data_IF_514800285885
#
_entry.id   IF_514800285885
#
_cell.length_a   1.000
_cell.length_b   1.000
_cell.length_c   1.000
_cell.angle_alpha   90.00
_cell.angle_beta   90.00
_cell.angle_gamma   90.00
#
_symmetry.space_group_name_H-M   'P 1'
#
loop_
_entity.id
_entity.type
_entity.pdbx_description
1 polymer ?
#
# COMPACT_ATOMS: atom_id res chain seq x y z
N UNK A 1 -38.00 -42.47 -12.74
CA UNK A 1 -36.69 -42.18 -12.63
C UNK A 1 -35.69 -43.82 -12.78
N UNK A 2 -34.52 -43.22 -13.42
CA UNK A 2 -33.67 -44.50 -13.79
C UNK A 2 -32.46 -43.95 -13.69
N UNK A 3 -31.65 -44.43 -12.21
CA UNK A 3 -30.52 -43.75 -11.41
C UNK A 3 -29.78 -45.51 -11.93
N UNK A 4 -28.25 -45.31 -12.73
CA UNK A 4 -27.39 -45.59 -12.83
C UNK A 4 -25.64 -45.88 -11.75
N UNK A 5 -25.68 -46.50 -11.05
CA UNK A 5 -24.29 -46.65 -9.89
C UNK A 5 -23.36 -47.15 -10.41
N UNK A 6 -22.05 -46.51 -10.79
CA UNK A 6 -20.41 -47.38 -11.23
C UNK A 6 -20.08 -47.07 -10.08
N UNK A 7 -19.65 -48.01 -9.24
CA UNK A 7 -18.14 -48.21 -8.51
C UNK A 7 -17.13 -48.89 -8.63
N UNK A 8 -16.17 -47.74 -8.39
CA UNK A 8 -15.07 -47.52 -8.59
C UNK A 8 -14.23 -48.87 -8.01
N UNK A 9 -13.64 -49.55 -8.23
CA UNK A 9 -11.97 -50.43 -7.71
C UNK A 9 -10.60 -49.44 -7.44
N UNK A 10 -10.52 -48.57 -7.90
CA UNK A 10 -9.48 -47.51 -8.46
C UNK A 10 -8.00 -48.29 -7.57
N UNK A 11 -7.92 -49.34 -8.59
CA UNK A 11 -6.77 -50.34 -7.99
C UNK A 11 -6.90 -51.07 -6.87
N UNK A 12 -6.05 -50.80 -5.65
CA UNK A 12 -6.06 -51.01 -4.29
C UNK A 12 -6.53 -49.82 -3.52
N UNK A 13 -6.75 -48.90 -4.01
CA UNK A 13 -7.35 -47.54 -3.39
C UNK A 13 -8.36 -48.07 -2.70
N UNK A 14 -9.16 -48.21 -2.96
CA UNK A 14 -10.98 -48.05 -2.70
C UNK A 14 -10.88 -49.96 -2.07
N UNK A 15 -10.70 -50.81 -3.25
CA UNK A 15 -11.07 -51.97 -3.16
C UNK A 15 -10.00 -52.65 -1.75
N UNK A 16 -8.83 -51.57 -1.68
CA UNK A 16 -7.92 -52.63 -0.19
C UNK A 16 -8.92 -52.37 1.00
N UNK A 17 -9.56 -51.36 0.77
CA UNK A 17 -10.26 -51.07 2.39
C UNK A 17 -11.87 -51.09 2.16
N UNK A 18 -12.30 -51.05 0.92
CA UNK A 18 -13.92 -51.12 0.80
C UNK A 18 -14.22 -52.71 0.09
N UNK A 19 -15.01 -53.11 0.30
CA UNK A 19 -15.85 -54.45 -0.45
C UNK A 19 -16.51 -53.51 -1.68
N UNK A 20 -15.76 -53.31 -2.70
CA UNK A 20 -16.53 -52.81 -4.03
C UNK A 20 -17.59 -53.90 -4.54
N UNK A 21 -17.35 -54.83 -4.27
CA UNK A 21 -18.58 -56.08 -4.71
C UNK A 21 -19.83 -56.10 -4.18
N UNK A 22 -19.53 -55.66 -2.62
CA UNK A 22 -20.55 -55.80 -1.26
C UNK A 22 -21.72 -54.63 -1.62
N UNK A 23 -20.44 -53.12 -1.83
CA UNK A 23 -21.09 -52.06 -2.55
C UNK A 23 -22.25 -51.97 -3.84
N UNK A 24 -21.32 -52.69 -4.51
CA UNK A 24 -22.27 -52.56 -5.83
C UNK A 24 -23.90 -53.28 -5.58
N UNK A 25 -23.82 -54.37 -5.09
CA UNK A 25 -24.77 -55.19 -4.76
C UNK A 25 -26.11 -54.86 -3.79
N UNK A 26 -25.65 -53.76 -2.51
CA UNK A 26 -26.31 -53.37 -1.59
C UNK A 26 -27.25 -52.03 -2.27
N UNK A 27 -26.06 -51.57 -3.02
CA UNK A 27 -26.74 -50.24 -3.47
C UNK A 27 -28.09 -50.16 -4.88
N UNK A 28 -27.72 -51.44 -5.51
CA UNK A 28 -28.89 -51.71 -6.08
C UNK A 28 -30.44 -51.96 -5.87
N UNK A 29 -30.51 -52.11 -4.71
CA UNK A 29 -31.36 -52.16 -4.02
C UNK A 29 -32.46 -50.59 -3.52
N UNK A 30 -31.48 -50.06 -3.63
CA UNK A 30 -31.67 -48.18 -3.50
C UNK A 30 -32.76 -47.97 -4.51
N UNK A 31 -34.17 -47.32 -3.92
CA UNK A 31 -35.28 -46.92 -4.96
C UNK A 31 -35.03 -46.19 -5.94
N UNK A 32 -35.19 -46.72 -7.08
CA UNK A 32 -35.14 -45.74 -8.47
C UNK A 32 -33.28 -46.16 -9.36
N UNK A 33 -32.68 -46.79 -8.37
CA UNK A 33 -31.54 -47.45 -9.03
C UNK A 33 -31.85 -48.83 -10.07
N UNK A 34 -31.25 -48.86 -11.24
CA UNK A 34 -31.88 -49.46 -11.89
C UNK A 34 -30.99 -50.52 -12.63
N UNK A 35 -29.36 -50.41 -12.30
CA UNK A 35 -28.12 -50.57 -12.91
C UNK A 35 -26.82 -50.40 -11.95
N UNK A 36 -26.49 -51.39 -11.75
CA UNK A 36 -24.96 -51.06 -11.04
C UNK A 36 -23.91 -51.56 -11.85
N UNK A 37 -23.00 -50.99 -11.41
CA UNK A 37 -21.36 -51.79 -11.92
C UNK A 37 -20.22 -51.20 -11.47
N UNK A 38 -19.51 -52.50 -11.66
CA UNK A 38 -18.02 -52.26 -10.90
C UNK A 38 -16.88 -52.09 -12.02
N UNK A 39 -15.69 -51.20 -11.97
CA UNK A 39 -15.06 -51.14 -12.71
C UNK A 39 -13.62 -50.46 -12.37
N UNK A 40 -12.22 -51.21 -13.00
CA UNK A 40 -10.82 -51.57 -12.62
C UNK A 40 -10.86 -49.60 -11.94
N UNK A 41 -11.00 -49.06 -13.02
CA UNK A 41 -10.79 -47.76 -13.02
C UNK A 41 -11.92 -47.03 -13.84
N UNK A 42 -12.99 -46.40 -13.32
CA UNK A 42 -13.58 -46.09 -13.97
C UNK A 42 -13.49 -44.43 -14.61
N UNK A 43 -12.60 -43.99 -14.40
CA UNK A 43 -12.15 -42.78 -14.92
C UNK A 43 -11.01 -43.22 -16.49
N UNK A 44 -10.95 -44.28 -16.50
CA UNK A 44 -10.08 -44.75 -17.92
C UNK A 44 -11.31 -44.56 -19.09
N UNK A 45 -10.53 -44.65 -19.99
CA UNK A 45 -11.30 -44.43 -21.32
C UNK A 45 -12.32 -45.76 -21.69
N UNK A 46 -11.75 -46.99 -21.04
CA UNK A 46 -12.62 -48.02 -21.18
C UNK A 46 -13.97 -47.98 -20.08
N UNK A 47 -13.27 -47.73 -19.12
CA UNK A 47 -14.69 -46.89 -18.38
C UNK A 47 -15.37 -46.11 -18.43
N UNK A 48 -14.97 -44.51 -19.12
CA UNK A 48 -16.19 -43.79 -19.10
C UNK A 48 -16.86 -44.41 -20.80
N UNK A 49 -16.30 -45.43 -21.23
CA UNK A 49 -17.13 -46.12 -22.13
C UNK A 49 -18.51 -47.07 -21.61
N UNK A 50 -18.09 -47.88 -21.09
CA UNK A 50 -19.23 -48.43 -20.03
C UNK A 50 -20.36 -47.67 -19.25
N UNK A 51 -19.79 -46.84 -19.10
CA UNK A 51 -20.69 -45.51 -18.15
C UNK A 51 -21.21 -45.17 -19.82
N UNK A 52 -21.39 -44.72 -21.05
CA UNK A 52 -21.96 -43.82 -22.11
C UNK A 52 -22.85 -45.52 -22.88
N UNK A 53 -21.90 -46.44 -22.48
CA UNK A 53 -22.54 -48.08 -22.49
C UNK A 53 -23.92 -48.17 -22.12
N UNK A 54 -23.97 -48.02 -20.80
CA UNK A 54 -24.93 -48.41 -19.76
C UNK A 54 -26.21 -47.08 -19.57
N UNK A 55 -25.75 -46.58 -19.93
CA UNK A 55 -26.76 -44.82 -20.08
C UNK A 55 -27.64 -44.96 -21.28
N UNK A 56 -27.00 -45.28 -22.50
CA UNK A 56 -27.91 -46.18 -23.40
C UNK A 56 -28.43 -47.20 -23.43
N UNK A 57 -28.46 -48.39 -22.73
CA UNK A 57 -28.82 -49.65 -23.25
C UNK A 57 -29.71 -49.53 -22.04
N UNK A 58 -29.59 -49.26 -21.22
CA UNK A 58 -30.37 -49.27 -19.46
C UNK A 58 -31.58 -48.14 -19.58
N UNK A 59 -31.59 -46.80 -20.56
CA UNK A 59 -32.05 -45.61 -20.75
C UNK A 59 -32.23 -44.90 -19.42
N UNK A 60 -30.63 -44.52 -18.84
CA UNK A 60 -30.64 -44.17 -17.68
C UNK A 60 -30.72 -42.60 -17.90
N UNK A 61 -31.69 -42.02 -16.27
CA UNK A 61 -31.98 -40.76 -16.22
C UNK A 61 -31.17 -40.26 -15.70
N UNK A 62 -30.58 -40.59 -14.90
CA UNK A 62 -29.06 -40.22 -13.80
C UNK A 62 -28.02 -41.14 -13.40
N UNK A 63 -27.39 -40.39 -13.47
CA UNK A 63 -26.04 -41.39 -12.82
C UNK A 63 -25.12 -40.97 -11.70
N UNK A 64 -24.69 -42.19 -10.90
CA UNK A 64 -23.80 -41.63 -9.87
C UNK A 64 -22.46 -42.81 -10.06
N UNK A 65 -21.33 -41.41 -10.11
CA UNK A 65 -19.92 -42.70 -9.85
C UNK A 65 -19.21 -42.79 -8.27
N UNK A 66 -19.37 -43.75 -8.05
CA UNK A 66 -19.14 -44.25 -6.39
C UNK A 66 -16.98 -43.88 -6.63
N UNK A 67 -16.42 -43.06 -6.93
CA UNK A 67 -15.29 -43.12 -6.67
C UNK A 67 -14.20 -42.13 -5.66
N UNK A 68 -13.39 -41.42 -6.63
CA UNK A 68 -12.64 -40.51 -6.02
C UNK A 68 -13.13 -39.17 -5.90
N UNK A 69 -12.56 -37.72 -5.72
CA UNK A 69 -13.08 -36.51 -5.06
C UNK A 69 -13.85 -35.92 -6.26
N UNK A 70 -15.12 -35.27 -5.98
CA UNK A 70 -15.38 -34.74 -7.33
C UNK A 70 -14.39 -33.52 -8.02
N UNK A 71 -13.49 -33.25 -6.84
CA UNK A 71 -12.61 -32.08 -7.30
C UNK A 71 -11.84 -32.27 -8.68
N UNK A 72 -11.54 -33.64 -8.22
CA UNK A 72 -10.89 -34.11 -9.61
C UNK A 72 -10.91 -34.76 -10.67
N UNK A 73 -12.04 -35.31 -10.89
CA UNK A 73 -12.92 -35.89 -11.61
C UNK A 73 -14.35 -35.94 -12.35
N UNK A 74 -14.92 -35.24 -10.90
CA UNK A 74 -16.50 -34.28 -11.37
C UNK A 74 -16.66 -33.94 -12.85
N UNK A 75 -15.98 -33.08 -13.40
CA UNK A 75 -15.74 -32.45 -14.49
C UNK A 75 -15.65 -33.76 -15.69
N UNK A 76 -14.61 -34.60 -15.59
CA UNK A 76 -14.38 -35.61 -16.46
C UNK A 76 -15.63 -36.28 -16.71
N UNK A 77 -16.62 -36.62 -15.48
CA UNK A 77 -16.99 -37.37 -15.65
C UNK A 77 -18.92 -36.89 -15.92
N UNK A 78 -18.74 -35.62 -15.76
CA UNK A 78 -19.70 -34.49 -16.58
C UNK A 78 -19.72 -34.71 -17.82
N UNK A 79 -18.75 -34.24 -18.38
CA UNK A 79 -18.55 -34.67 -19.87
C UNK A 79 -19.01 -35.98 -20.53
N UNK A 80 -18.09 -36.93 -19.81
CA UNK A 80 -18.69 -38.60 -20.20
C UNK A 80 -20.43 -38.19 -20.24
N UNK A 81 -21.25 -38.26 -19.38
CA UNK A 81 -22.45 -38.27 -19.15
C UNK A 81 -23.30 -37.42 -20.51
N UNK A 82 -22.37 -36.02 -20.46
CA UNK A 82 -22.80 -35.27 -21.88
C UNK A 82 -23.15 -35.51 -23.24
N UNK A 83 -21.46 -36.62 -23.77
CA UNK A 83 -21.34 -37.01 -24.83
C UNK A 83 -22.51 -37.98 -25.22
N UNK A 84 -23.44 -38.61 -24.41
CA UNK A 84 -24.37 -39.32 -24.95
C UNK A 84 -25.80 -39.14 -24.58
N UNK A 85 -25.88 -37.25 -24.04
CA UNK A 85 -26.83 -36.49 -24.05
C UNK A 85 -27.58 -36.56 -22.97
N UNK A 86 -26.99 -37.14 -21.55
CA UNK A 86 -27.57 -37.15 -20.43
C UNK A 86 -26.72 -35.76 -19.74
N UNK A 87 -27.58 -35.15 -19.19
CA UNK A 87 -27.24 -33.25 -18.80
C UNK A 87 -26.27 -33.56 -18.42
N UNK A 88 -25.20 -33.13 -18.04
CA UNK A 88 -24.52 -33.16 -17.24
C UNK A 88 -24.61 -32.59 -15.86
N UNK A 89 -25.27 -32.04 -15.09
CA UNK A 89 -25.78 -31.65 -13.87
C UNK A 89 -27.14 -32.82 -13.17
N UNK A 90 -27.44 -33.52 -14.05
CA UNK A 90 -27.93 -35.06 -13.57
C UNK A 90 -27.19 -36.15 -13.19
N UNK A 91 -25.75 -35.77 -12.92
CA UNK A 91 -25.18 -36.45 -12.65
C UNK A 91 -24.25 -36.62 -11.26
N UNK A 92 -24.15 -36.99 -10.35
CA UNK A 92 -23.59 -36.49 -9.23
C UNK A 92 -22.36 -37.54 -9.25
N UNK A 93 -21.00 -37.08 -8.10
CA UNK A 93 -20.01 -38.73 -7.38
C UNK A 93 -20.21 -38.88 -5.85
N UNK A 94 -20.20 -39.97 -5.56
CA UNK A 94 -20.17 -40.47 -4.03
C UNK A 94 -18.91 -40.50 -3.73
N UNK A 95 -17.73 -39.44 -3.02
CA UNK A 95 -16.25 -39.46 -2.63
C UNK A 95 -15.81 -40.91 -1.79
N UNK A 96 -16.06 -42.16 -2.14
CA UNK A 96 -15.34 -43.27 -1.31
C UNK A 96 -13.76 -43.53 -1.55
N UNK A 97 -13.08 -42.84 -1.68
CA UNK A 97 -11.69 -42.47 -1.66
C UNK A 97 -11.12 -41.73 -0.89
N UNK A 98 -11.03 -40.51 -0.93
CA UNK A 98 -10.30 -39.59 0.27
C UNK A 98 -11.26 -39.37 1.50
N UNK A 99 -12.32 -39.78 1.44
CA UNK A 99 -13.39 -39.63 2.56
C UNK A 99 -13.50 -41.11 3.22
N UNK A 100 -13.07 -42.23 2.56
CA UNK A 100 -13.77 -43.04 3.31
C UNK A 100 -12.26 -44.09 2.83
N UNK A 101 -12.13 -44.99 1.79
CA UNK A 101 -11.01 -45.91 1.94
C UNK A 101 -9.45 -45.58 2.42
N UNK A 102 -9.16 -44.50 2.08
CA UNK A 102 -7.73 -43.95 2.69
C UNK A 102 -7.51 -43.07 4.05
N UNK A 103 -8.82 -42.94 5.17
CA UNK A 103 -8.48 -42.35 6.06
C UNK A 103 -9.58 -43.28 7.15
N UNK A 104 -9.95 -45.06 6.55
CA UNK A 104 -10.21 -45.89 7.61
C UNK A 104 -9.22 -47.40 7.31
N UNK A 105 -9.37 -48.01 9.08
CA UNK A 105 -8.45 -49.02 8.77
C UNK A 105 -9.31 -50.04 8.55
N UNK A 106 -10.27 -50.20 8.85
CA UNK A 106 -11.40 -51.13 9.45
C UNK A 106 -12.23 -51.55 7.59
N UNK A 107 -11.88 -52.64 6.83
CA UNK A 107 -12.79 -52.82 6.05
C UNK A 107 -14.23 -52.63 5.72
N UNK A 108 -14.74 -53.65 6.65
CA UNK A 108 -16.09 -53.41 7.37
C UNK A 108 -16.90 -51.79 7.22
N UNK A 109 -16.31 -51.12 8.29
CA UNK A 109 -16.72 -50.53 8.68
C UNK A 109 -16.75 -49.17 7.41
N UNK A 110 -16.00 -49.02 6.57
CA UNK A 110 -15.30 -48.10 5.24
C UNK A 110 -16.31 -49.11 4.52
N UNK A 111 -17.05 -50.34 3.73
CA UNK A 111 -17.76 -50.56 3.22
C UNK A 111 -19.16 -50.12 3.74
N UNK A 112 -19.66 -50.03 5.08
CA UNK A 112 -20.86 -49.29 5.35
C UNK A 112 -21.03 -48.06 4.92
N UNK A 113 -19.92 -47.23 5.69
CA UNK A 113 -20.12 -46.29 5.43
C UNK A 113 -20.25 -45.57 3.69
N UNK A 114 -19.36 -46.34 2.75
CA UNK A 114 -19.43 -45.96 1.26
C UNK A 114 -20.91 -46.49 0.95
N UNK A 115 -21.65 -47.43 1.75
CA UNK A 115 -22.73 -47.42 1.06
C UNK A 115 -23.78 -46.29 1.14
N UNK A 116 -23.75 -46.13 2.52
CA UNK A 116 -24.29 -44.63 3.08
C UNK A 116 -24.15 -43.49 2.23
N UNK A 117 -22.73 -43.06 2.00
CA UNK A 117 -22.02 -42.24 0.98
C UNK A 117 -22.92 -41.95 -0.30
N UNK A 118 -22.96 -43.58 -0.89
CA UNK A 118 -23.76 -43.61 -2.38
C UNK A 118 -25.50 -43.34 -2.03
N UNK A 119 -25.71 -43.68 -0.66
CA UNK A 119 -27.25 -43.57 -0.57
C UNK A 119 -27.13 -41.96 -0.72
N UNK A 120 -26.86 -40.95 0.34
CA UNK A 120 -27.03 -39.51 -0.16
C UNK A 120 -27.13 -39.11 -1.06
N UNK A 121 -26.27 -39.76 -2.06
CA UNK A 121 -25.50 -39.13 -3.69
C UNK A 121 -27.33 -39.87 -4.09
N UNK A 122 -27.20 -40.92 -4.22
CA UNK A 122 -28.81 -41.43 -4.61
C UNK A 122 -29.86 -40.18 -3.84
N UNK A 123 -29.90 -40.06 -2.90
CA UNK A 123 -31.23 -39.25 -2.27
C UNK A 123 -30.86 -37.87 -3.10
N UNK A 124 -29.94 -37.12 -3.11
CA UNK A 124 -29.54 -35.85 -3.47
C UNK A 124 -29.69 -35.73 -4.90
N UNK A 125 -29.09 -36.61 -6.32
CA UNK A 125 -29.66 -37.01 -7.55
C UNK A 125 -30.99 -37.51 -8.29
N UNK A 126 -31.58 -38.42 -6.98
CA UNK A 126 -33.53 -38.14 -7.00
C UNK A 126 -34.37 -36.75 -7.25
N UNK A 127 -33.61 -35.84 -6.24
CA UNK A 127 -33.77 -34.40 -6.55
C UNK A 127 -33.17 -33.63 -7.65
N UNK A 128 -32.12 -34.10 -8.45
CA UNK A 128 -31.20 -33.10 -9.29
C UNK A 128 -32.81 -32.53 -10.92
N UNK A 129 -32.37 -31.28 -11.02
CA UNK A 129 -32.89 -30.53 -12.14
C UNK A 129 -31.46 -30.96 -13.32
N UNK A 130 -32.55 -30.67 -14.28
CA UNK A 130 -31.53 -29.99 -15.44
C UNK A 130 -31.00 -28.58 -15.27
N UNK A 131 -29.65 -28.35 -15.62
CA UNK A 131 -29.27 -26.83 -15.51
C UNK A 131 -28.57 -26.99 -16.65
N UNK A 132 -28.30 -25.87 -16.94
CA UNK A 132 -27.66 -25.15 -18.42
C UNK A 132 -26.61 -24.22 -18.42
N UNK A 133 -24.99 -24.33 -18.64
CA UNK A 133 -24.26 -23.41 -18.43
C UNK A 133 -24.29 -21.45 -18.65
N UNK A 134 -24.13 -20.86 -18.52
CA UNK A 134 -24.71 -19.61 -18.45
C UNK A 134 -23.51 -19.01 -19.53
N UNK A 135 -23.54 -17.87 -20.53
CA UNK A 135 -22.29 -17.64 -21.11
C UNK A 135 -22.43 -16.25 -21.04
N UNK A 136 -20.85 -15.95 -20.85
CA UNK A 136 -20.87 -14.05 -20.25
C UNK A 136 -19.69 -13.45 -21.42
N UNK A 137 -19.55 -12.51 -21.70
CA UNK A 137 -18.91 -11.50 -22.40
C UNK A 137 -17.46 -11.78 -21.34
N UNK A 138 -15.77 -12.04 -22.12
CA UNK A 138 -14.97 -12.26 -21.11
C UNK A 138 -14.08 -11.14 -21.51
N UNK A 139 -13.29 -10.01 -20.65
CA UNK A 139 -12.42 -9.04 -20.49
C UNK A 139 -11.37 -9.80 -21.11
N UNK A 140 -10.77 -9.37 -22.22
CA UNK A 140 -9.08 -9.19 -22.91
C UNK A 140 -8.01 -8.49 -22.18
N UNK A 141 -8.05 -7.55 -21.29
CA UNK A 141 -7.18 -7.36 -20.90
C UNK A 141 -7.05 -8.08 -19.69
N UNK A 142 -5.68 -7.97 -18.75
CA UNK A 142 -5.04 -9.08 -18.31
C UNK A 142 -4.40 -8.03 -16.89
N UNK A 143 -4.26 -8.51 -15.44
CA UNK A 143 -3.66 -7.90 -14.73
C UNK A 143 -2.78 -8.59 -14.36
N UNK A 144 -1.01 -8.31 -14.31
CA UNK A 144 -0.34 -9.83 -13.69
C UNK A 144 0.34 -8.25 -12.31
N UNK A 145 0.10 -9.11 -11.16
CA UNK A 145 0.57 -8.36 -10.29
C UNK A 145 1.49 -9.35 -9.83
N UNK A 146 3.07 -8.59 -9.28
CA UNK A 146 4.01 -8.52 -8.71
C UNK A 146 4.57 -8.38 -10.26
N UNK A 147 5.82 -7.64 -10.27
CA UNK A 147 7.06 -6.92 -10.99
C UNK A 147 8.50 -8.15 -10.84
N UNK A 148 8.07 -9.13 -10.37
CA UNK A 148 9.15 -10.27 -10.58
C UNK A 148 9.27 -10.55 -11.76
N UNK A 149 10.55 -11.53 -12.08
CA UNK A 149 11.13 -12.57 -12.92
C UNK A 149 9.65 -13.39 -13.52
N UNK A 150 9.07 -13.80 -12.80
CA UNK A 150 7.66 -14.51 -12.94
C UNK A 150 6.72 -13.91 -13.66
N UNK A 151 6.67 -12.86 -13.18
CA UNK A 151 5.17 -11.50 -13.50
C UNK A 151 6.11 -10.91 -14.90
N UNK A 152 7.31 -10.47 -14.75
CA UNK A 152 7.73 -9.83 -16.03
C UNK A 152 7.97 -10.74 -17.24
N UNK A 153 7.79 -12.15 -16.85
CA UNK A 153 7.64 -12.99 -18.46
C UNK A 153 6.57 -13.08 -18.33
N UNK A 154 5.55 -13.47 -17.94
CA UNK A 154 4.01 -13.78 -18.38
C UNK A 154 3.55 -12.54 -18.43
N UNK A 155 3.47 -11.11 -18.01
CA UNK A 155 3.56 -9.83 -18.96
C UNK A 155 3.77 -9.61 -20.23
N UNK A 156 5.18 -9.94 -20.75
CA UNK A 156 5.89 -9.95 -22.15
C UNK A 156 5.36 -11.19 -23.04
N UNK A 157 5.00 -12.53 -22.64
CA UNK A 157 4.05 -13.67 -23.32
C UNK A 157 2.85 -13.09 -23.42
N UNK A 158 2.30 -12.81 -22.79
CA UNK A 158 0.66 -11.79 -23.16
C UNK A 158 0.73 -10.56 -23.99
N UNK A 159 1.57 -9.98 -23.89
CA UNK A 159 2.02 -8.82 -24.64
C UNK A 159 2.09 -8.86 -25.83
N UNK A 160 3.20 -9.60 -26.40
CA UNK A 160 3.39 -10.03 -27.37
C UNK A 160 2.62 -10.66 -27.92
N UNK A 161 1.94 -11.69 -27.55
CA UNK A 161 0.42 -12.13 -28.17
C UNK A 161 -0.75 -11.02 -28.22
N UNK A 162 -0.36 -10.10 -28.18
CA UNK A 162 -1.69 -9.03 -28.56
C UNK A 162 -2.22 -8.66 -27.96
N UNK A 163 -2.36 -8.56 -26.72
CA UNK A 163 -3.31 -8.56 -25.63
C UNK A 163 -2.92 -7.16 -24.65
N UNK A 164 -3.75 -6.10 -23.80
CA UNK A 164 -3.26 -5.30 -23.01
C UNK A 164 -3.20 -6.02 -21.69
N UNK A 165 -1.60 -5.46 -20.93
CA UNK A 165 -1.51 -5.92 -19.75
C UNK A 165 -1.22 -4.75 -18.53
N UNK A 166 -2.15 -5.06 -17.60
CA UNK A 166 -1.79 -3.94 -16.93
C UNK A 166 -0.81 -4.72 -15.46
N UNK A 167 0.86 -4.36 -15.43
CA UNK A 167 1.61 -4.56 -14.31
C UNK A 167 1.80 -3.95 -13.29
N UNK A 168 1.03 -4.43 -12.04
CA UNK A 168 1.72 -3.83 -10.82
C UNK A 168 2.36 -4.62 -9.94
N UNK A 169 3.26 -3.32 -9.89
CA UNK A 169 4.72 -3.50 -8.61
C UNK A 169 4.36 -2.84 -7.31
N UNK A 170 4.25 -3.50 -6.44
CA UNK A 170 4.24 -2.92 -5.15
C UNK A 170 5.59 -2.01 -4.79
N UNK A 171 6.76 -2.54 -4.96
CA UNK A 171 8.06 -1.47 -5.34
C UNK A 171 8.23 -0.25 -5.55
N UNK A 172 9.42 0.53 -6.28
CA UNK A 172 9.54 1.73 -7.05
C UNK A 172 10.21 1.28 -8.17
N UNK A 173 10.54 -0.32 -8.03
CA UNK A 173 11.09 -1.10 -9.54
C UNK A 173 10.89 -2.05 -10.03
N UNK A 174 10.29 -3.08 -10.91
CA UNK A 174 10.32 -4.00 -11.12
C UNK A 174 11.88 -4.47 -11.18
N UNK A 175 11.69 -6.09 -11.01
CA UNK A 175 12.71 -7.18 -11.05
C UNK A 175 12.66 -7.96 -9.84
N UNK A 176 12.00 -7.51 -8.52
CA UNK A 176 11.86 -8.49 -7.66
C UNK A 176 13.25 -9.09 -6.67
N UNK A 177 13.40 -10.28 -6.29
CA UNK A 177 14.46 -11.00 -5.20
C UNK A 177 15.06 -11.26 -6.37
N UNK A 178 15.20 -11.57 -8.16
CA UNK A 178 16.32 -12.03 -8.86
C UNK A 178 17.43 -10.54 -9.33
N UNK A 179 16.84 -9.44 -8.34
CA UNK A 179 17.72 -8.00 -9.24
C UNK A 179 18.43 -7.82 -7.96
N UNK A 180 18.23 -8.87 -6.56
CA UNK A 180 19.49 -8.79 -5.58
C UNK A 180 20.17 -9.55 -5.59
N UNK A 181 19.62 -10.71 -6.69
CA UNK A 181 21.10 -11.69 -6.06
C UNK A 181 21.91 -11.46 -7.55
N UNK A 182 23.68 -11.44 -7.37
CA UNK A 182 24.85 -11.49 -7.72
C UNK A 182 24.69 -12.79 -9.52
N UNK A 183 24.51 -13.86 -8.90
CA UNK A 183 24.70 -15.22 -9.72
C UNK A 183 23.21 -16.11 -9.75
N UNK A 184 22.74 -16.27 -10.77
CA UNK A 184 21.80 -17.47 -10.88
C UNK A 184 22.45 -19.13 -10.91
N UNK A 185 22.42 -19.88 -10.45
CA UNK A 185 22.13 -21.14 -10.91
C UNK A 185 21.80 -21.97 -11.57
N UNK A 186 21.54 -22.74 -12.47
CA UNK A 186 23.14 -23.87 -12.76
C UNK A 186 23.93 -23.23 -13.47
N UNK A 187 24.13 -22.14 -14.42
CA UNK A 187 24.60 -21.60 -15.52
C UNK A 187 25.89 -20.84 -14.55
N UNK A 188 25.68 -20.25 -13.15
CA UNK A 188 26.04 -18.93 -12.61
C UNK A 188 26.20 -18.03 -13.48
N UNK A 189 25.42 -17.46 -14.16
CA UNK A 189 25.06 -16.32 -15.06
C UNK A 189 25.06 -15.08 -13.91
N UNK A 190 25.46 -13.92 -14.27
CA UNK A 190 24.95 -12.72 -13.80
C UNK A 190 23.26 -12.83 -13.89
N UNK A 191 22.91 -12.33 -12.36
CA UNK A 191 20.87 -12.28 -12.87
C UNK A 191 20.47 -10.67 -13.45
N UNK A 192 21.28 -9.75 -13.32
CA UNK A 192 21.54 -8.77 -14.12
C UNK A 192 21.48 -8.77 -15.50
N UNK A 193 22.07 -9.47 -16.16
CA UNK A 193 22.57 -9.90 -17.79
C UNK A 193 21.22 -10.33 -18.04
N UNK A 194 20.02 -11.46 -17.52
CA UNK A 194 19.35 -11.91 -18.13
C UNK A 194 18.18 -10.93 -17.48
N UNK A 195 17.77 -10.38 -16.47
CA UNK A 195 16.89 -9.53 -15.58
C UNK A 195 16.35 -8.25 -16.47
N UNK A 196 17.90 -7.14 -16.79
CA UNK A 196 17.91 -6.11 -17.19
C UNK A 196 17.13 -5.78 -18.19
N UNK A 197 17.24 -6.89 -19.16
CA UNK A 197 16.56 -6.81 -20.91
C UNK A 197 14.80 -6.56 -20.46
N UNK A 198 14.70 -7.65 -19.42
CA UNK A 198 13.13 -7.93 -19.68
C UNK A 198 12.47 -6.81 -18.84
N UNK A 199 13.36 -6.90 -18.21
CA UNK A 199 13.24 -5.34 -17.39
C UNK A 199 12.71 -4.12 -18.01
N UNK A 200 13.83 -3.76 -18.96
CA UNK A 200 13.46 -2.84 -20.22
C UNK A 200 12.77 -3.29 -20.64
N UNK A 201 12.42 -4.10 -21.54
CA UNK A 201 11.38 -4.65 -22.61
C UNK A 201 9.92 -4.35 -22.06
N UNK A 202 9.78 -4.51 -20.36
CA UNK A 202 8.74 -3.78 -20.09
C UNK A 202 8.12 -2.60 -19.99
N UNK A 203 8.99 -2.11 -19.16
CA UNK A 203 9.39 -0.24 -19.28
C UNK A 203 9.04 0.07 -20.62
N UNK A 204 8.89 -0.42 -21.57
CA UNK A 204 8.74 0.21 -23.04
C UNK A 204 7.90 -0.43 -24.11
N UNK A 205 7.43 -1.26 -23.79
CA UNK A 205 6.45 -2.13 -24.21
C UNK A 205 4.87 -1.34 -24.58
N UNK A 206 4.14 -1.56 -25.82
CA UNK A 206 3.49 -0.68 -25.89
C UNK A 206 2.02 -1.21 -25.41
N UNK A 207 1.73 -2.27 -25.24
CA UNK A 207 0.53 -2.79 -24.57
C UNK A 207 1.02 -3.12 -23.17
N UNK A 208 2.30 -3.11 -22.29
CA UNK A 208 2.03 -2.96 -21.11
C UNK A 208 2.13 -1.80 -20.43
N UNK A 209 1.13 -1.27 -19.43
CA UNK A 209 1.31 -0.51 -18.20
C UNK A 209 1.56 -0.99 -16.85
N UNK A 210 3.09 -0.29 -17.13
CA UNK A 210 3.23 -0.65 -15.73
C UNK A 210 3.34 0.27 -14.42
N UNK A 211 2.92 -0.30 -13.15
CA UNK A 211 2.39 0.68 -12.47
C UNK A 211 2.82 0.04 -10.72
N UNK A 212 3.86 1.09 -11.19
CA UNK A 212 5.11 0.91 -10.00
C UNK A 212 4.59 2.05 -8.65
N UNK A 213 5.03 1.35 -7.12
CA UNK A 213 4.55 1.83 -6.21
C UNK A 213 2.96 1.53 -6.20
N UNK A 214 2.29 0.78 -6.35
CA UNK A 214 0.95 0.40 -6.47
C UNK A 214 0.81 -1.13 -6.38
N UNK A 215 -0.49 -1.12 -5.08
CA UNK A 215 -1.11 -2.30 -4.94
C UNK A 215 -1.84 -2.33 -5.08
N UNK A 216 -2.66 -4.04 -5.32
CA UNK A 216 -3.83 -3.99 -5.36
C UNK A 216 -4.74 -4.09 -4.02
N UNK A 217 -5.80 -3.78 -3.50
CA UNK A 217 -6.42 -3.75 -2.64
C UNK A 217 -7.59 -4.14 -2.77
N UNK A 218 -8.67 -4.66 -4.06
CA UNK A 218 -9.47 -5.06 -3.68
C UNK A 218 -9.78 -5.63 -4.82
N UNK A 219 -10.51 -7.20 -5.27
CA UNK A 219 -10.93 -7.93 -6.38
C UNK A 219 -12.17 -8.12 -6.39
N UNK A 220 -12.77 -7.99 -6.77
CA UNK A 220 -14.15 -8.25 -7.25
C UNK A 220 -14.20 -8.83 -8.47
N UNK A 221 -15.67 -9.93 -8.57
CA UNK A 221 -16.62 -10.72 -9.62
C UNK A 221 -15.71 -12.06 -9.94
N UNK A 222 -15.99 -12.11 -10.84
CA UNK A 222 -15.55 -13.54 -11.24
C UNK A 222 -14.60 -13.94 -12.56
N UNK A 223 -14.18 -14.72 -12.81
CA UNK A 223 -13.91 -15.30 -14.36
C UNK A 223 -13.77 -14.74 -15.27
N UNK A 224 -12.86 -13.96 -15.93
CA UNK A 224 -13.02 -12.88 -17.34
C UNK A 224 -14.31 -11.66 -17.27
N UNK A 225 -14.49 -11.13 -15.49
CA UNK A 225 -15.07 -10.31 -15.01
C UNK A 225 -14.43 -9.49 -13.81
N UNK A 226 -13.10 -8.93 -14.00
CA UNK A 226 -13.05 -8.99 -12.72
C UNK A 226 -12.58 -6.83 -12.69
N UNK A 227 -13.09 -6.50 -11.34
CA UNK A 227 -13.04 -5.23 -11.01
C UNK A 227 -11.92 -5.35 -10.35
N UNK A 228 -10.57 -4.38 -10.45
CA UNK A 228 -9.57 -4.39 -9.67
C UNK A 228 -9.39 -3.02 -8.98
N UNK A 229 -9.50 -2.98 -7.82
CA UNK A 229 -9.13 -1.63 -7.56
C UNK A 229 -7.39 -1.52 -7.19
N UNK A 230 -6.84 -0.46 -7.50
CA UNK A 230 -5.24 -0.35 -6.90
C UNK A 230 -5.11 0.96 -6.49
N UNK A 231 -4.60 0.77 -5.27
CA UNK A 231 -3.47 2.01 -4.71
C UNK A 231 -2.87 2.29 -4.95
N UNK A 232 -1.91 3.47 -5.99
CA UNK A 232 -0.63 3.94 -6.29
C UNK A 232 -0.21 4.90 -5.00
N UNK A 233 0.85 4.39 -4.24
CA UNK A 233 1.35 5.53 -3.66
C UNK A 233 2.19 6.74 -4.03
N UNK A 234 2.10 7.72 -3.75
CA UNK A 234 3.05 8.78 -4.72
C UNK A 234 4.68 8.82 -4.39
N UNK A 235 5.29 8.75 -5.96
CA UNK A 235 6.56 8.80 -5.87
C UNK A 235 7.14 9.89 -5.30
N UNK A 236 6.42 11.29 -5.34
CA UNK A 236 6.71 12.52 -4.94
C UNK A 236 7.99 13.21 -6.13
N UNK A 237 7.93 13.11 -6.79
CA UNK A 237 9.01 13.11 -7.77
C UNK A 237 7.91 12.80 -8.98
N UNK A 238 7.74 13.44 -10.17
CA UNK A 238 7.12 13.55 -11.12
C UNK A 238 8.16 12.43 -12.56
N UNK A 239 7.65 11.29 -12.45
CA UNK A 239 7.92 10.50 -13.57
C UNK A 239 8.68 10.60 -14.93
N UNK A 240 7.45 11.42 -15.42
CA UNK A 240 7.93 12.29 -16.70
C UNK A 240 8.81 12.89 -17.19
N UNK A 241 9.20 14.08 -15.79
CA UNK A 241 10.06 14.67 -15.49
C UNK A 241 11.81 14.28 -14.81
N UNK A 242 11.87 13.43 -14.46
CA UNK A 242 12.74 12.58 -13.80
C UNK A 242 13.48 12.29 -15.16
N UNK A 243 15.12 13.11 -14.59
CA UNK A 243 16.28 12.43 -15.77
C UNK A 243 17.06 11.35 -15.00
N UNK A 244 16.97 11.50 -14.34
CA UNK A 244 17.42 9.75 -13.48
C UNK A 244 19.21 10.43 -12.75
N UNK A 245 19.25 11.75 -12.93
CA UNK A 245 20.68 12.44 -13.01
C UNK A 245 21.46 11.87 -11.34
N UNK A 246 20.68 11.71 -10.48
CA UNK A 246 21.33 11.68 -8.86
C UNK A 246 21.47 12.51 -8.30
N UNK A 247 21.52 14.11 -8.66
CA UNK A 247 21.96 15.36 -8.01
C UNK A 247 21.40 15.58 -6.63
N UNK A 248 19.99 14.54 -6.87
CA UNK A 248 18.96 15.22 -5.50
C UNK A 248 19.47 14.34 -4.18
N UNK A 249 19.82 12.92 -4.30
CA UNK A 249 20.89 12.16 -3.60
C UNK A 249 21.75 12.64 -2.86
N UNK A 250 22.86 13.38 -3.98
CA UNK A 250 23.94 14.02 -3.32
C UNK A 250 23.50 15.16 -2.02
N UNK A 251 22.42 15.55 -2.26
CA UNK A 251 22.17 16.90 -1.29
C UNK A 251 21.73 16.51 -0.22
N UNK A 252 20.98 14.95 -0.17
CA UNK A 252 20.03 14.56 1.25
C UNK A 252 20.35 14.54 2.43
N UNK A 253 20.11 15.36 2.95
CA UNK A 253 20.95 14.88 4.85
C UNK A 253 20.43 13.65 5.60
N UNK A 254 19.27 13.45 4.57
CA UNK A 254 18.45 12.17 5.24
C UNK A 254 19.33 10.50 4.97
N UNK A 255 19.49 9.95 6.14
CA UNK A 255 20.08 8.62 5.50
C UNK A 255 19.49 7.51 6.36
N UNK A 256 18.85 6.63 5.45
CA UNK A 256 17.97 5.68 6.02
C UNK A 256 18.37 4.41 5.71
N UNK A 257 18.26 3.18 6.47
CA UNK A 257 18.34 1.57 5.89
C UNK A 257 17.91 1.36 4.74
N UNK A 258 18.87 0.51 4.20
CA UNK A 258 18.85 -0.02 2.50
C UNK A 258 17.49 -1.04 2.46
N UNK A 259 16.63 -0.97 2.30
CA UNK A 259 15.73 -2.36 2.47
C UNK A 259 15.70 -3.47 1.09
N UNK A 260 16.42 -2.96 0.14
CA UNK A 260 16.98 -3.72 -0.69
C UNK A 260 18.37 -4.50 -0.68
N UNK A 261 19.32 -3.91 0.00
CA UNK A 261 20.21 -4.63 0.58
C UNK A 261 20.27 -5.20 2.20
N UNK A 262 19.11 -5.43 2.32
CA UNK A 262 18.54 -6.29 3.18
C UNK A 262 18.86 -5.48 4.44
N UNK A 263 19.47 -4.57 4.72
CA UNK A 263 19.93 -3.30 5.70
C UNK A 263 21.43 -3.40 5.87
N UNK A 264 21.85 -3.52 5.26
CA UNK A 264 23.58 -4.07 5.19
C UNK A 264 24.02 -2.84 5.09
N UNK A 265 23.24 -1.94 4.35
CA UNK A 265 23.88 -0.73 3.72
C UNK A 265 22.67 0.33 3.85
N UNK A 266 23.45 1.73 3.83
CA UNK A 266 22.28 3.06 4.11
C UNK A 266 22.21 3.63 2.19
N UNK A 267 20.77 3.92 2.82
CA UNK A 267 20.69 5.04 1.52
C UNK A 267 20.19 6.43 1.55
N UNK A 268 19.92 7.02 0.90
CA UNK A 268 19.11 8.24 1.08
C UNK A 268 17.81 8.27 1.39
N UNK A 269 16.87 9.38 1.80
CA UNK A 269 15.57 9.28 1.71
C UNK A 269 15.00 9.62 0.29
N UNK A 270 15.93 9.99 -0.76
CA UNK A 270 15.30 10.42 -1.92
C UNK A 270 16.38 9.25 -2.73
N UNK A 271 15.84 8.46 -3.73
CA UNK A 271 16.72 7.35 -4.02
C UNK A 271 16.31 6.66 -5.22
N UNK A 272 16.54 6.05 -6.02
CA UNK A 272 16.50 4.47 -6.72
C UNK A 272 16.75 3.60 -6.39
N UNK A 273 16.02 2.17 -6.20
CA UNK A 273 15.77 1.20 -5.68
C UNK A 273 17.59 0.62 -5.70
N UNK A 274 17.92 0.38 -6.74
CA UNK A 274 18.88 0.04 -7.67
C UNK A 274 19.51 0.63 -9.04
N UNK A 275 20.75 0.47 -9.18
CA UNK A 275 21.13 1.52 -10.34
C UNK A 275 20.46 0.61 -11.79
N UNK A 276 19.84 -0.18 -12.06
CA UNK A 276 19.46 -0.43 -12.80
C UNK A 276 17.77 -0.61 -12.78
N UNK A 277 17.55 0.04 -11.83
CA UNK A 277 15.56 0.22 -11.20
C UNK A 277 15.27 0.61 -12.89
N UNK A 278 13.64 0.10 -13.16
CA UNK A 278 13.16 0.23 -13.96
C UNK A 278 11.68 0.08 -13.36
N UNK A 279 10.98 1.51 -13.66
CA UNK A 279 10.84 2.58 -14.35
C UNK A 279 12.85 3.51 -13.62
N UNK A 280 13.47 4.10 -14.39
CA UNK A 280 14.47 4.48 -14.28
C UNK A 280 14.19 6.17 -13.72
N UNK A 281 13.98 6.02 -12.36
CA UNK A 281 13.21 7.11 -11.83
C UNK A 281 13.66 7.36 -10.09
N UNK A 282 14.07 8.56 -9.83
CA UNK A 282 13.80 8.20 -8.06
C UNK A 282 12.79 8.41 -7.14
N UNK A 283 12.52 8.04 -6.35
CA UNK A 283 11.48 8.16 -5.25
C UNK A 283 11.75 8.95 -4.02
N UNK A 284 10.75 9.53 -3.29
CA UNK A 284 10.88 9.71 -1.93
C UNK A 284 10.48 8.79 -1.20
N UNK A 285 10.74 8.15 -0.01
CA UNK A 285 10.48 7.46 1.00
C UNK A 285 10.13 8.25 2.43
N UNK A 286 8.72 8.73 1.89
CA UNK A 286 7.74 9.69 3.02
C UNK A 286 7.40 8.44 4.31
N UNK A 287 8.39 8.18 5.04
CA UNK A 287 7.16 7.30 6.03
C UNK A 287 6.14 7.96 6.88
N UNK A 288 6.14 8.82 6.71
CA UNK A 288 5.04 9.55 7.09
C UNK A 288 5.38 11.24 7.92
N UNK A 289 4.33 11.25 9.14
CA UNK A 289 4.36 12.69 9.83
C UNK A 289 5.20 12.23 11.08
N UNK A 290 6.17 12.62 11.19
CA UNK A 290 7.08 12.42 12.60
C UNK A 290 6.15 12.77 13.75
N UNK A 291 6.44 12.33 15.07
CA UNK A 291 5.80 12.19 16.20
C UNK A 291 5.94 13.92 16.59
N UNK A 292 7.59 14.36 16.61
CA UNK A 292 7.79 15.30 17.41
C UNK A 292 7.43 16.37 16.16
N UNK A 293 6.88 16.84 14.93
CA UNK A 293 6.52 17.13 14.06
C UNK A 293 4.87 17.49 14.79
N UNK A 294 4.49 16.58 14.63
CA UNK A 294 2.98 15.83 14.87
C UNK A 294 2.28 16.56 16.57
N UNK A 295 3.76 16.60 17.47
CA UNK A 295 2.95 17.02 18.78
C UNK A 295 3.56 18.22 18.49
N UNK A 296 4.19 19.07 17.67
CA UNK A 296 4.55 20.48 17.79
C UNK A 296 3.15 21.51 17.17
N UNK A 297 3.02 21.79 18.46
CA UNK A 297 1.09 23.30 18.30
C UNK A 297 1.70 24.05 16.66
N UNK A 298 3.19 24.73 16.97
CA UNK A 298 3.19 25.35 15.24
C UNK A 298 3.84 24.13 14.38
N UNK A 299 3.76 23.29 14.43
CA UNK A 299 3.97 21.74 13.45
C UNK A 299 4.86 21.79 12.95
N UNK A 300 6.25 22.14 13.33
CA UNK A 300 7.76 22.89 12.89
C UNK A 300 8.24 21.79 12.91
N UNK A 301 8.90 21.15 11.53
CA UNK A 301 9.65 20.32 11.14
C UNK A 301 10.92 19.86 12.05
N UNK A 302 10.86 19.53 13.40
CA UNK A 302 12.06 18.89 13.98
C UNK A 302 13.14 18.24 13.66
N UNK A 303 12.65 17.00 13.14
CA UNK A 303 13.41 15.99 11.87
C UNK A 303 13.97 16.38 11.15
N UNK A 304 13.65 17.67 10.20
CA UNK A 304 14.44 18.41 9.43
C UNK A 304 15.38 18.87 9.42
N UNK A 305 15.35 20.05 10.14
CA UNK A 305 16.44 20.86 10.89
C UNK A 305 17.23 20.10 11.66
N UNK A 306 16.91 18.98 12.35
CA UNK A 306 17.94 18.34 13.36
C UNK A 306 18.68 17.45 12.33
N UNK A 307 18.31 17.33 11.19
CA UNK A 307 19.15 16.43 10.23
C UNK A 307 19.56 17.54 9.26
N UNK A 308 19.69 18.73 9.29
CA UNK A 308 20.48 19.40 8.61
C UNK A 308 21.99 19.74 9.28
N UNK A 309 20.98 19.93 10.67
CA UNK A 309 22.49 20.14 12.42
C UNK A 309 23.10 18.90 11.78
N UNK A 310 22.73 17.77 11.76
CA UNK A 310 23.81 17.01 11.69
C UNK A 310 24.83 17.16 10.44
N UNK A 311 24.59 17.15 9.78
CA UNK A 311 25.44 17.82 8.41
C UNK A 311 26.22 19.37 8.41
N UNK A 312 25.97 19.88 9.20
CA UNK A 312 26.50 21.07 9.79
C UNK A 312 26.03 22.53 8.72
N UNK A 313 24.96 22.59 8.44
CA UNK A 313 23.78 23.33 8.01
C UNK A 313 23.27 23.92 8.64
N UNK A 314 23.47 24.49 9.89
CA UNK A 314 23.17 25.51 10.64
C UNK A 314 21.64 26.80 9.57
N UNK A 315 22.29 27.22 9.22
CA UNK A 315 21.49 28.62 8.56
C UNK A 315 20.40 28.12 7.63
N UNK A 316 20.64 27.11 6.80
CA UNK A 316 19.52 26.17 6.37
C UNK A 316 18.60 25.40 6.93
N UNK A 317 19.16 25.06 8.82
CA UNK A 317 18.17 24.49 9.45
C UNK A 317 17.36 25.52 9.74
N UNK A 318 17.56 26.78 10.24
CA UNK A 318 17.01 28.05 10.75
C UNK A 318 15.92 28.35 10.02
N UNK A 319 16.37 28.64 8.25
CA UNK A 319 15.39 28.76 7.25
C UNK A 319 14.27 27.68 7.51
N UNK A 320 14.40 26.54 7.42
CA UNK A 320 13.32 25.65 7.36
C UNK A 320 12.36 25.76 8.79
N UNK A 321 13.07 25.89 9.73
CA UNK A 321 12.44 26.24 11.25
C UNK A 321 11.40 27.01 10.81
N UNK A 322 11.85 28.30 10.31
CA UNK A 322 11.48 29.52 9.86
C UNK A 322 10.19 29.78 9.34
N UNK A 323 9.76 28.46 8.39
CA UNK A 323 8.68 28.50 7.52
C UNK A 323 7.40 28.21 8.08
N UNK A 324 7.78 27.85 9.18
CA UNK A 324 6.19 27.29 9.99
C UNK A 324 6.38 28.01 11.79
N UNK A 325 7.34 29.03 12.27
CA UNK A 325 7.88 29.19 13.37
C UNK A 325 8.77 30.57 13.28
N UNK A 326 8.35 31.67 13.15
CA UNK A 326 9.32 32.80 12.77
C UNK A 326 10.03 33.02 14.30
N UNK A 327 9.75 32.52 15.89
CA UNK A 327 10.95 32.65 16.83
C UNK A 327 11.41 31.35 17.36
N UNK A 328 12.60 31.12 16.55
CA UNK A 328 13.45 30.18 16.78
C UNK A 328 14.11 29.98 18.43
N UNK A 329 14.75 31.80 18.28
CA UNK A 329 15.77 31.81 19.78
C UNK A 329 14.65 31.63 20.71
N UNK A 330 13.36 32.13 20.97
CA UNK A 330 12.27 32.79 22.14
C UNK A 330 11.51 30.94 22.72
N UNK A 331 11.11 30.24 21.27
CA UNK A 331 11.49 29.01 21.58
C UNK A 331 12.14 28.03 22.01
N UNK A 332 13.64 28.38 21.47
CA UNK A 332 14.38 27.70 22.27
C UNK A 332 14.75 27.86 23.76
N UNK A 333 14.18 29.01 24.23
CA UNK A 333 14.15 29.11 25.69
C UNK A 333 13.33 28.64 26.78
N UNK A 334 11.97 29.28 25.83
CA UNK A 334 10.76 29.19 26.53
C UNK A 334 9.36 27.74 26.43
N UNK A 335 10.00 27.21 25.53
CA UNK A 335 9.08 25.86 24.93
C UNK A 335 9.13 24.94 25.67
N UNK A 336 7.71 23.94 26.30
CA UNK A 336 6.99 23.16 27.30
C UNK A 336 8.27 21.87 26.26
N UNK A 337 8.51 22.27 25.41
CA UNK A 337 9.23 21.03 24.30
C UNK A 337 8.28 19.58 24.45
N UNK A 338 7.06 19.67 24.43
CA UNK A 338 6.28 18.66 23.72
C UNK A 338 6.47 17.27 22.27
N UNK A 339 7.34 17.80 22.03
CA UNK A 339 7.81 16.86 20.68
C UNK A 339 9.23 16.15 21.36
N UNK A 340 9.71 16.71 22.65
CA UNK A 340 10.79 15.20 23.11
C UNK A 340 9.66 14.38 23.75
N UNK A 341 8.66 14.86 24.75
CA UNK A 341 7.75 13.61 25.11
C UNK A 341 7.66 12.45 24.13
N UNK A 342 6.91 12.95 23.18
CA UNK A 342 7.11 12.22 21.99
C UNK A 342 7.73 11.56 20.89
N UNK A 343 9.04 11.50 21.40
CA UNK A 343 10.34 11.30 20.80
C UNK A 343 10.27 9.55 20.27
N UNK A 344 10.55 9.33 19.16
CA UNK A 344 10.28 7.88 19.32
C UNK A 344 11.76 7.25 19.75
N UNK A 345 12.68 8.07 19.87
CA UNK A 345 14.16 7.49 20.51
C UNK A 345 14.12 7.37 21.62
N UNK A 346 13.37 7.56 22.51
CA UNK A 346 12.93 6.92 24.00
C UNK A 346 12.03 5.76 23.96
N UNK A 347 12.01 4.76 22.87
CA UNK A 347 11.82 3.45 22.82
C UNK A 347 13.43 2.76 22.81
N UNK A 348 14.30 3.39 22.62
CA UNK A 348 15.71 2.91 22.72
C UNK A 348 16.50 3.33 23.73
N UNK A 349 16.71 4.73 24.36
CA UNK A 349 17.01 5.74 25.31
C UNK A 349 16.44 6.87 25.92
N UNK A 350 17.36 8.08 25.41
CA UNK A 350 16.33 9.30 26.27
C UNK A 350 15.80 10.09 24.56
N UNK A 351 15.05 11.31 24.78
CA UNK A 351 14.56 11.38 23.54
C UNK A 351 16.24 13.13 23.14
N UNK A 352 15.89 13.00 21.70
CA UNK A 352 16.66 13.92 21.12
C UNK A 352 16.15 15.01 21.58
N UNK A 353 17.05 15.98 22.12
CA UNK A 353 17.30 17.35 23.27
C UNK A 353 17.09 18.31 22.20
N UNK A 354 15.17 18.33 21.24
CA UNK A 354 14.79 19.04 20.07
C UNK A 354 15.12 20.51 20.85
N UNK A 355 14.49 21.06 22.10
CA UNK A 355 14.81 22.16 22.41
C UNK A 355 16.32 23.09 22.45
N UNK A 356 16.70 22.45 22.63
CA UNK A 356 18.70 23.03 23.11
C UNK A 356 18.71 23.17 21.52
N UNK A 357 18.80 21.77 20.78
CA UNK A 357 19.50 22.17 19.43
C UNK A 357 18.67 23.47 18.55
N UNK A 358 17.29 23.57 19.36
CA UNK A 358 17.00 25.03 18.32
C UNK A 358 17.65 25.97 18.78
N UNK A 359 17.51 26.25 20.40
CA UNK A 359 18.55 26.94 20.70
C UNK A 359 20.20 27.94 20.30
N UNK A 360 20.72 26.14 20.22
CA UNK A 360 22.32 26.25 19.55
C UNK A 360 22.23 26.88 17.75
N UNK A 361 21.19 26.84 16.86
CA UNK A 361 21.30 26.64 15.76
C UNK A 361 20.99 28.20 15.91
N UNK A 362 19.93 28.79 16.29
CA UNK A 362 19.23 30.27 16.41
C UNK A 362 20.16 31.43 17.27
N UNK A 363 20.89 30.87 18.21
CA UNK A 363 22.39 31.32 18.93
C UNK A 363 23.03 31.62 18.13
N UNK A 364 23.54 30.86 17.31
CA UNK A 364 24.34 30.59 16.20
C UNK A 364 24.40 31.68 15.12
N UNK A 365 23.27 31.94 14.58
CA UNK A 365 23.10 33.24 13.89
C UNK A 365 23.40 34.43 14.42
N UNK A 366 23.08 34.58 15.42
CA UNK A 366 23.88 35.78 16.05
C UNK A 366 24.73 36.18 16.28
N UNK A 367 25.94 35.28 15.78
CA UNK A 367 27.63 35.13 15.39
C UNK A 367 27.60 36.62 14.00
N UNK A 368 26.67 35.86 13.46
CA UNK A 368 26.87 36.79 12.26
C UNK A 368 26.67 38.01 11.85
N UNK A 369 26.00 38.64 12.93
CA UNK A 369 25.83 40.01 13.24
C UNK A 369 24.40 40.93 13.02
N UNK A 370 24.45 40.57 11.78
CA UNK A 370 23.40 41.06 11.57
C UNK A 370 22.13 39.43 11.10
N UNK A 371 20.96 39.31 11.31
CA UNK A 371 20.11 38.72 10.83
C UNK A 371 19.83 38.71 9.81
N UNK A 372 20.02 37.73 8.62
CA UNK A 372 19.29 37.92 7.55
C UNK A 372 17.57 37.79 7.51
N UNK A 373 17.14 38.50 6.58
CA UNK A 373 15.76 38.57 6.04
C UNK A 373 14.94 37.39 5.07
N UNK A 374 14.12 36.78 5.63
CA UNK A 374 13.27 35.67 4.73
C UNK A 374 13.37 36.29 3.33
N UNK A 375 13.00 35.60 2.01
CA UNK A 375 12.59 35.57 0.83
C UNK A 375 11.16 36.37 0.97
N UNK A 376 10.28 37.55 0.65
CA UNK A 376 9.85 38.72 0.52
C UNK A 376 8.90 38.71 -0.98
N UNK A 377 7.50 38.47 -0.82
CA UNK A 377 6.80 38.70 -2.08
C UNK A 377 6.52 39.93 -2.76
N UNK A 378 6.55 40.33 -4.30
CA UNK A 378 6.12 41.77 -4.81
C UNK A 378 4.87 42.20 -3.37
N UNK A 379 5.47 43.68 -3.65
CA UNK A 379 4.58 44.62 -2.58
C UNK A 379 3.49 44.57 -2.92
N UNK A 380 2.20 44.38 -2.11
CA UNK A 380 0.86 44.27 -2.76
C UNK A 380 0.00 45.81 -1.81
N UNK A 381 -0.71 46.26 -2.57
CA UNK A 381 -1.49 47.93 -2.42
C UNK A 381 -2.29 47.74 -0.78
N UNK A 382 -2.67 46.74 -0.35
CA UNK A 382 -3.10 46.33 0.87
C UNK A 382 -2.79 46.55 1.69
N UNK A 383 -3.03 47.46 3.25
CA UNK A 383 -2.37 47.38 3.96
C UNK A 383 -3.35 46.64 5.23
N UNK A 384 -2.73 46.29 6.32
CA UNK A 384 -3.24 45.00 7.27
C UNK A 384 -2.74 45.96 8.77
N UNK A 385 -3.94 46.31 9.35
CA UNK A 385 -3.59 46.72 10.67
C UNK A 385 -3.42 45.22 12.04
N UNK A 386 -2.87 44.90 12.95
CA UNK A 386 -2.73 44.16 13.64
C UNK A 386 -2.85 45.11 15.22
N UNK A 387 -3.73 44.05 15.65
CA UNK A 387 -4.02 44.69 17.03
C UNK A 387 -2.79 43.60 18.37
N UNK A 388 -2.04 44.39 18.89
CA UNK A 388 -1.38 43.96 19.81
C UNK A 388 -0.18 43.60 19.34
N UNK A 389 1.32 43.41 19.78
CA UNK A 389 2.72 42.62 19.39
C UNK A 389 3.26 41.77 20.52
N UNK A 390 1.92 40.92 20.71
CA UNK A 390 2.15 39.85 21.69
C UNK A 390 2.89 38.86 20.76
N UNK A 391 3.02 37.98 20.97
CA UNK A 391 3.23 36.25 19.81
C UNK A 391 2.40 35.76 18.81
N UNK A 392 1.24 35.94 18.86
CA UNK A 392 -0.16 36.13 17.84
C UNK A 392 0.32 36.94 16.96
N UNK A 393 0.16 38.58 17.22
CA UNK A 393 0.23 39.47 16.79
C UNK A 393 1.61 39.71 15.53
N UNK A 394 2.63 39.35 16.31
CA UNK A 394 4.02 39.54 15.84
C UNK A 394 4.76 38.10 14.86
N UNK A 395 3.85 36.96 14.77
CA UNK A 395 3.53 35.90 13.90
C UNK A 395 3.28 36.36 12.70
N UNK A 396 1.32 36.88 13.07
CA UNK A 396 1.03 37.61 11.69
C UNK A 396 1.37 38.73 10.99
N UNK A 397 1.87 39.46 12.16
CA UNK A 397 2.78 40.50 11.08
C UNK A 397 4.36 40.10 10.28
N UNK A 398 4.90 38.68 10.83
CA UNK A 398 5.66 38.18 9.97
C UNK A 398 5.69 37.16 8.65
N UNK A 399 4.09 36.84 8.77
CA UNK A 399 3.95 36.24 7.74
C UNK A 399 3.17 36.98 6.41
N UNK A 400 2.38 38.35 7.07
CA UNK A 400 2.08 39.12 6.46
C UNK A 400 3.06 39.95 5.57
N UNK A 401 4.12 40.36 6.27
CA UNK A 401 4.95 41.16 5.61
C UNK A 401 5.78 40.00 4.28
N UNK A 402 5.78 39.08 4.86
CA UNK A 402 6.61 37.78 4.02
C UNK A 402 5.74 37.93 2.95
N UNK A 403 4.84 38.08 2.88
CA UNK A 403 3.23 37.68 1.80
C UNK A 403 3.29 39.40 1.02
N UNK A 404 4.00 40.35 1.47
CA UNK A 404 4.17 41.44 0.43
C UNK A 404 2.87 42.40 1.16
N UNK A 405 2.40 42.20 1.97
CA UNK A 405 1.30 43.39 2.47
C UNK A 405 2.09 44.32 3.22
N UNK A 406 1.71 45.53 3.40
CA UNK A 406 1.71 46.23 4.10
C UNK A 406 1.62 46.46 5.56
N UNK A 407 2.00 46.21 6.49
CA UNK A 407 2.00 45.74 7.85
C UNK A 407 1.59 46.87 9.09
N UNK A 408 0.86 47.37 9.60
CA UNK A 408 0.93 48.42 10.90
C UNK A 408 0.76 47.48 12.01
N UNK A 409 1.42 47.41 13.19
CA UNK A 409 1.05 46.70 14.29
C UNK A 409 0.87 47.70 15.51
N UNK A 410 -1.10 47.73 16.45
CA UNK A 410 -0.83 48.91 16.86
C UNK A 410 -0.88 48.08 18.59
N UNK A 411 -0.32 48.59 19.73
CA UNK A 411 0.47 47.67 20.82
C UNK A 411 -0.03 49.06 22.12
N UNK A 412 -0.90 48.22 23.23
CA UNK A 412 -1.25 49.31 24.36
C UNK A 412 -0.30 49.51 25.39
N UNK A 413 0.61 48.45 25.42
CA UNK A 413 1.61 49.10 25.88
C UNK A 413 2.86 49.98 25.49
N UNK A 414 3.67 50.32 26.43
CA UNK A 414 4.81 50.86 25.78
C UNK A 414 6.16 50.32 25.89
N UNK A 415 5.89 48.68 25.35
CA UNK A 415 6.85 48.38 24.73
C UNK A 415 6.42 46.97 24.01
N UNK A 416 7.02 46.55 22.84
CA UNK A 416 7.14 45.63 21.68
C UNK A 416 6.97 44.06 22.38
N UNK A 417 6.17 42.82 22.12
CA UNK A 417 6.74 41.61 22.74
C UNK A 417 5.38 41.34 23.32
N UNK A 418 3.97 42.46 24.12
CA UNK A 418 3.20 41.76 25.34
C UNK A 418 3.71 40.89 26.11
N UNK A 419 3.20 39.57 26.69
CA UNK A 419 3.22 39.02 27.37
C UNK A 419 4.39 38.18 27.36
N UNK A 420 5.30 37.75 26.50
CA UNK A 420 6.67 37.56 26.03
C UNK A 420 7.51 38.57 26.73
N UNK A 421 7.30 39.75 26.51
CA UNK A 421 8.08 40.70 27.68
C UNK A 421 7.98 41.10 29.27
N UNK A 422 6.82 41.35 29.33
CA UNK A 422 5.89 41.64 30.53
C UNK A 422 5.59 40.33 31.65
N UNK A 423 5.09 39.45 30.86
CA UNK A 423 5.23 38.20 31.56
C UNK A 423 6.15 36.95 32.08
N UNK A 424 7.40 37.20 31.11
CA UNK A 424 8.00 35.77 31.25
C UNK A 424 9.57 36.92 32.14
N UNK A 425 10.18 36.05 33.02
CA UNK A 425 11.27 36.51 33.77
C UNK A 425 12.65 36.61 33.04
N UNK A 426 13.50 37.57 33.01
CA UNK A 426 14.21 37.65 32.03
C UNK A 426 15.62 36.82 32.06
N UNK A 427 15.76 36.25 33.53
CA UNK A 427 16.46 35.15 33.34
C UNK A 427 16.40 33.70 32.92
N UNK A 428 14.93 33.46 32.32
CA UNK A 428 13.87 32.48 31.93
C UNK A 428 14.20 33.27 30.08
N UNK A 429 13.76 34.13 29.81
CA UNK A 429 14.11 34.79 28.39
C UNK A 429 14.45 36.49 28.29
N UNK A 430 15.91 36.34 28.16
CA UNK A 430 16.48 37.70 27.88
C UNK A 430 15.89 38.81 27.15
N UNK A 431 15.62 39.86 27.67
CA UNK A 431 15.12 40.68 27.04
C UNK A 431 15.84 40.99 25.64
N UNK A 432 17.18 41.31 25.45
CA UNK A 432 17.81 41.31 24.44
C UNK A 432 17.27 40.11 23.37
N UNK A 433 17.03 38.86 23.76
CA UNK A 433 16.78 38.21 22.91
C UNK A 433 15.63 38.25 21.85
N UNK A 434 14.63 38.83 22.84
CA UNK A 434 13.31 39.29 22.12
C UNK A 434 13.77 40.50 21.12
N UNK A 435 14.41 41.52 22.07
CA UNK A 435 14.68 42.59 20.90
C UNK A 435 15.21 41.99 19.50
N UNK A 436 16.21 41.30 19.63
CA UNK A 436 16.79 40.89 18.28
C UNK A 436 15.27 40.31 17.34
N UNK A 437 14.77 39.03 17.66
CA UNK A 437 13.91 38.85 17.64
C UNK A 437 12.39 39.29 16.53
N UNK A 438 12.02 40.82 17.37
CA UNK A 438 10.93 41.63 16.80
C UNK A 438 11.77 42.75 16.22
N UNK A 439 13.24 42.81 16.25
CA UNK A 439 13.64 43.78 14.95
C UNK A 439 13.80 43.47 13.45
N UNK A 440 13.81 41.92 13.69
CA UNK A 440 13.60 41.22 12.14
C UNK A 440 13.21 41.45 11.76
N UNK A 441 11.52 41.62 12.12
CA UNK A 441 10.44 41.87 12.29
C UNK A 441 10.26 43.25 11.18
N UNK A 442 10.87 44.49 12.34
CA UNK A 442 10.58 45.75 11.97
C UNK A 442 11.12 45.62 10.81
N UNK A 443 12.29 45.54 10.47
CA UNK A 443 13.98 45.08 9.27
C UNK A 443 12.44 44.97 7.91
N UNK A 444 11.61 43.77 8.09
CA UNK A 444 10.83 43.53 7.19
C UNK A 444 9.98 44.46 6.55
N UNK A 445 9.52 45.61 7.88
CA UNK A 445 9.22 46.55 6.55
C UNK A 445 7.75 46.99 7.33
N UNK A 446 7.63 46.21 9.05
CA UNK A 446 6.32 46.44 9.58
C UNK A 446 6.74 47.47 10.49
N UNK A 447 5.39 48.40 10.70
CA UNK A 447 5.58 49.39 11.72
C UNK A 447 4.86 49.30 12.68
N UNK A 448 5.48 49.34 14.22
CA UNK A 448 4.69 49.17 15.30
C UNK A 448 4.91 50.22 16.65
N UNK A 449 3.19 50.70 16.06
CA UNK A 449 2.75 51.47 17.02
C UNK A 449 2.73 51.41 18.61
N UNK A 450 3.42 51.55 19.42
CA UNK A 450 3.51 51.35 21.24
C UNK A 450 2.37 52.94 21.58
N UNK A 451 1.92 52.30 22.82
CA UNK A 451 1.40 53.43 23.77
C UNK A 451 -0.25 53.22 22.86
N UNK A 452 -0.85 52.76 22.20
CA UNK A 452 -1.88 52.80 21.10
C UNK A 452 -3.09 51.81 21.24
N UNK A 453 -3.65 51.99 22.99
CA UNK A 453 -4.69 50.94 23.36
C UNK A 453 -6.41 51.26 22.08
N UNK A 454 -6.30 50.10 22.03
CA UNK A 454 -7.52 49.90 21.01
C UNK A 454 -8.57 49.31 22.03
N UNK A 455 -9.75 49.94 22.45
CA UNK A 455 -10.61 49.67 23.44
C UNK A 455 -12.06 49.20 23.12
N UNK A 456 -12.36 50.16 21.94
CA UNK A 456 -13.87 49.89 21.66
C UNK A 456 -13.87 49.18 19.80
N UNK A 457 -15.32 49.01 19.56
CA UNK A 457 -15.10 48.28 17.83
C UNK A 457 -15.18 49.86 16.96
N UNK A 458 -15.45 51.27 17.53
CA UNK A 458 -15.24 52.05 16.82
C UNK A 458 -14.19 52.90 17.07
N UNK A 459 -13.26 51.93 16.98
CA UNK A 459 -11.53 52.37 17.02
C UNK A 459 -11.10 52.01 16.06
N UNK A 460 -11.57 50.45 16.02
CA UNK A 460 -11.63 49.56 15.01
C UNK A 460 -12.16 50.16 13.42
N UNK A 461 -12.85 50.61 13.63
CA UNK A 461 -13.97 51.95 12.42
C UNK A 461 -12.70 52.77 12.10
N UNK A 462 -12.25 53.22 12.85
CA UNK A 462 -11.98 54.83 12.73
C UNK A 462 -10.24 54.64 12.10
N UNK A 463 -9.50 53.51 12.15
CA UNK A 463 -8.26 52.33 11.85
C UNK A 463 -8.23 52.16 10.31
N UNK A 464 -9.73 51.59 9.93
CA UNK A 464 -10.18 51.32 9.21
C UNK A 464 -10.77 52.67 7.77
N UNK A 465 -11.63 53.54 8.22
CA UNK A 465 -11.85 54.33 7.58
C UNK A 465 -10.95 55.78 7.27
N UNK A 466 -9.76 56.19 8.78
CA UNK A 466 -9.29 56.87 8.25
C UNK A 466 -7.23 56.52 7.74
N UNK A 467 -7.05 55.58 8.02
CA UNK A 467 -5.74 55.09 7.53
C UNK A 467 -6.13 54.63 6.18
N UNK A 468 -6.66 54.25 6.13
CA UNK A 468 -7.62 53.31 4.71
C UNK A 468 -6.90 51.58 4.51
N UNK A 469 -6.75 51.11 6.04
CA UNK A 469 -6.73 49.66 6.51
C UNK A 469 -7.49 48.86 5.59
N UNK A 470 -7.47 47.68 5.64
CA UNK A 470 -9.18 46.71 5.14
C UNK A 470 -9.08 45.90 5.97
#
# INVERSE_FOLDING_TARGET
>A
MRIGIFVCYCGSNIAGTVDVEKVAREVLKFPGVVFTQTNLYTCSEPGQDEIKKAIKEHKLTRAIVASCSPRVHGATFMRTVETVGLNPYLFNMANIREHDSWIHDNKEEATKKAIELIRMSAAKVYRHQELYPKYFDLSKNVIVIGGGIAGIQAALDIADGGRKVTLIEKESSIGGKMAQLDKTFPTIDCSACILSPKMVDVGIHENIELLTLSEVVKVEGSIGNFRVTVRKKPRFIDEKNCTSCGECEKVCPVVCSNDYEEGLSTKKAISRMFTQAVPSAFYIDRRGKAPCKSTCPADVSAQGYIALVKEGKYLEALKLHREENPFPSICGRVCMHPCENSCTRNLVDEPVSIMNLKRFIADYELKLGEIPLPDMEEKKKEKIAILGSGPAGLTAAYYLAKNGYAVKVFEALSVTGGMLRVGIPDYRLPQEILDIEIDVIKRMGVDIETDHPVESYEDVLNLKEKDNFN
#
